data_IF_920586542760
#
_entry.id   IF_920586542760
#
_cell.length_a   1.000
_cell.length_b   1.000
_cell.length_c   1.000
_cell.angle_alpha   90.00
_cell.angle_beta   90.00
_cell.angle_gamma   90.00
#
_symmetry.space_group_name_H-M   'P 1'
#
loop_
_entity.id
_entity.type
_entity.pdbx_description
1 polymer ?
#
# COMPACT_ATOMS: atom_id res chain seq x y z
N UNK A 1 -18.47 0.12 -15.39
CA UNK A 1 -18.44 -0.99 -16.55
C UNK A 1 -18.61 -1.38 -16.19
N UNK A 2 -19.28 -2.83 -17.30
CA UNK A 2 -19.46 -4.18 -17.28
C UNK A 2 -18.18 -5.07 -17.12
N UNK A 3 -18.31 -6.25 -16.46
CA UNK A 3 -16.74 -7.09 -16.47
C UNK A 3 -17.12 -7.73 -17.73
N UNK A 4 -15.93 -8.27 -18.60
CA UNK A 4 -15.66 -9.17 -19.34
C UNK A 4 -15.33 -10.91 -18.35
N UNK A 5 -15.72 -12.11 -19.19
CA UNK A 5 -15.84 -13.17 -18.24
C UNK A 5 -14.20 -13.49 -17.65
N UNK A 6 -13.20 -12.86 -17.72
CA UNK A 6 -12.21 -13.08 -17.06
C UNK A 6 -12.11 -12.05 -15.70
N UNK A 7 -13.42 -11.27 -14.98
CA UNK A 7 -13.40 -10.52 -14.69
C UNK A 7 -12.62 -9.30 -14.60
N UNK A 8 -12.33 -8.84 -15.93
CA UNK A 8 -11.53 -7.84 -16.35
C UNK A 8 -12.70 -6.55 -16.49
N UNK A 9 -12.18 -5.57 -16.85
CA UNK A 9 -13.08 -4.20 -17.30
C UNK A 9 -13.31 -4.82 -18.80
N UNK A 10 -14.39 -4.75 -19.11
CA UNK A 10 -14.39 -4.85 -20.97
C UNK A 10 -13.94 -3.48 -21.47
N UNK A 11 -14.22 -2.56 -20.92
CA UNK A 11 -13.42 -0.70 -20.79
C UNK A 11 -11.91 -1.13 -20.98
N UNK A 12 -11.05 -1.46 -21.53
CA UNK A 12 -8.85 -1.43 -21.78
C UNK A 12 -8.36 -0.37 -21.62
N UNK A 13 -8.93 0.54 -21.47
CA UNK A 13 -8.59 2.16 -21.72
C UNK A 13 -8.14 2.64 -22.63
N UNK A 14 -8.41 4.32 -22.64
CA UNK A 14 -7.99 5.26 -23.94
C UNK A 14 -6.81 4.29 -25.14
N UNK A 15 -6.23 3.89 -24.42
CA UNK A 15 -5.21 3.54 -26.11
C UNK A 15 -5.39 2.23 -25.93
N UNK A 16 -6.24 0.84 -25.79
CA UNK A 16 -6.45 -0.05 -26.66
C UNK A 16 -7.79 -0.23 -27.51
N UNK A 17 -8.53 0.86 -27.32
CA UNK A 17 -9.72 1.03 -28.11
C UNK A 17 -10.55 -0.08 -28.19
N UNK A 18 -10.72 -0.65 -26.68
CA UNK A 18 -11.70 -1.72 -26.95
C UNK A 18 -13.04 -1.20 -25.85
N UNK A 19 -13.91 -1.55 -26.03
CA UNK A 19 -15.13 -1.38 -25.04
C UNK A 19 -15.18 0.26 -24.90
N UNK A 20 -14.79 1.37 -25.93
CA UNK A 20 -14.98 2.43 -26.05
C UNK A 20 -15.89 3.46 -25.83
N UNK A 21 -17.22 2.56 -26.52
CA UNK A 21 -18.92 2.79 -26.47
C UNK A 21 -19.54 2.63 -24.63
N UNK A 22 -19.05 1.78 -24.11
CA UNK A 22 -19.16 2.13 -22.65
C UNK A 22 -18.16 3.10 -21.76
N UNK A 23 -17.11 3.09 -21.99
CA UNK A 23 -16.98 4.21 -22.02
C UNK A 23 -17.61 5.72 -21.71
N UNK A 24 -17.81 5.86 -22.81
CA UNK A 24 -19.10 6.92 -23.55
C UNK A 24 -19.95 7.11 -22.87
N UNK A 25 -20.80 6.13 -22.61
CA UNK A 25 -22.11 5.92 -21.75
C UNK A 25 -22.37 6.34 -20.26
N UNK A 26 -20.68 6.46 -19.61
CA UNK A 26 -20.65 6.04 -18.57
C UNK A 26 -19.75 7.52 -18.65
N UNK A 27 -19.21 7.88 -19.20
CA UNK A 27 -18.82 9.42 -19.13
C UNK A 27 -18.81 10.71 -19.86
N UNK A 28 -18.96 11.61 -19.79
CA UNK A 28 -19.47 12.96 -20.59
C UNK A 28 -18.82 13.79 -20.03
N UNK A 29 -18.65 15.10 -20.79
CA UNK A 29 -17.75 16.26 -20.90
C UNK A 29 -18.59 17.31 -21.91
N UNK A 30 -19.04 18.03 -20.85
CA UNK A 30 -19.58 19.51 -21.98
C UNK A 30 -18.98 20.85 -21.19
N UNK A 31 -18.14 21.48 -21.75
CA UNK A 31 -17.56 22.84 -21.54
C UNK A 31 -16.51 22.10 -20.45
N UNK A 32 -16.16 22.85 -19.49
CA UNK A 32 -15.62 22.73 -17.78
C UNK A 32 -16.20 21.80 -17.01
N UNK A 33 -17.48 21.14 -17.33
CA UNK A 33 -18.04 19.96 -16.70
C UNK A 33 -18.08 18.27 -17.09
N UNK A 34 -17.56 17.68 -16.43
CA UNK A 34 -17.40 16.49 -16.65
C UNK A 34 -18.31 15.87 -16.03
N UNK A 35 -19.58 14.65 -16.39
CA UNK A 35 -20.49 14.19 -15.77
C UNK A 35 -20.02 12.80 -15.69
N UNK A 36 -20.39 12.03 -14.38
CA UNK A 36 -19.94 10.00 -14.22
C UNK A 36 -21.32 9.45 -14.37
N UNK A 37 -21.86 8.87 -14.88
CA UNK A 37 -23.09 8.17 -14.61
C UNK A 37 -22.55 6.69 -13.87
N UNK A 38 -22.79 6.38 -12.78
CA UNK A 38 -22.39 5.10 -11.56
C UNK A 38 -23.87 4.15 -11.84
N UNK A 39 -23.30 2.90 -12.26
CA UNK A 39 -24.42 1.87 -12.40
C UNK A 39 -25.21 1.54 -10.88
N UNK A 40 -24.23 2.53 -9.94
CA UNK A 40 -24.98 1.88 -8.40
C UNK A 40 -24.53 2.90 -7.75
N UNK A 41 -25.14 3.38 -6.61
CA UNK A 41 -24.91 4.12 -5.27
C UNK A 41 -23.04 3.87 -5.44
N UNK A 42 -22.38 4.87 -4.60
CA UNK A 42 -20.71 4.66 -4.62
C UNK A 42 -20.59 5.95 -3.58
N UNK A 43 -20.86 6.08 -2.44
CA UNK A 43 -20.78 7.06 -1.72
C UNK A 43 -18.92 7.57 -1.58
N UNK A 44 -18.44 7.16 -2.16
CA UNK A 44 -16.47 7.37 -1.56
C UNK A 44 -16.04 7.58 -3.40
N UNK A 45 -16.81 7.50 -4.03
CA UNK A 45 -16.94 8.28 -5.52
C UNK A 45 -15.83 9.36 -5.69
N UNK A 46 -16.33 10.10 -5.18
CA UNK A 46 -15.30 11.50 -4.98
C UNK A 46 -13.99 11.24 -4.44
N UNK A 47 -13.67 10.86 -3.01
CA UNK A 47 -12.57 9.82 -2.43
C UNK A 47 -11.86 9.08 -3.73
N UNK A 48 -12.42 8.01 -4.27
CA UNK A 48 -12.02 7.43 -5.76
C UNK A 48 -11.22 8.50 -6.55
N UNK A 49 -11.64 9.10 -6.98
CA UNK A 49 -10.95 10.38 -7.90
C UNK A 49 -9.82 11.02 -7.35
N UNK A 50 -9.48 11.12 -6.38
CA UNK A 50 -8.33 11.42 -5.81
C UNK A 50 -7.29 10.36 -5.64
N UNK A 51 -7.43 9.41 -6.10
CA UNK A 51 -6.33 8.00 -6.57
C UNK A 51 -5.11 8.87 -7.77
N UNK A 52 -4.29 8.58 -8.11
CA UNK A 52 -3.20 8.91 -9.30
C UNK A 52 -4.12 8.74 -10.28
N UNK A 53 -5.22 7.92 -10.83
CA UNK A 53 -5.91 7.39 -11.95
C UNK A 53 -7.12 8.17 -12.30
N UNK A 54 -6.84 8.88 -11.33
CA UNK A 54 -8.11 10.30 -11.46
C UNK A 54 -6.99 11.16 -11.84
N UNK A 55 -5.85 11.44 -11.94
CA UNK A 55 -5.29 12.83 -12.00
C UNK A 55 -5.78 13.12 -13.76
N UNK A 56 -6.10 14.16 -14.19
CA UNK A 56 -6.18 14.59 -15.30
C UNK A 56 -5.04 14.87 -16.13
N UNK A 57 -5.14 14.64 -17.80
CA UNK A 57 -4.22 14.59 -18.93
C UNK A 57 -4.70 15.97 -19.59
N UNK A 58 -2.98 16.43 -19.70
CA UNK A 58 -3.44 17.45 -20.66
C UNK A 58 -3.42 16.28 -22.09
N UNK A 59 -4.45 16.18 -22.90
CA UNK A 59 -4.71 15.71 -23.97
C UNK A 59 -3.61 16.35 -25.46
N UNK A 60 -3.02 17.19 -25.73
CA UNK A 60 -1.89 17.39 -26.20
C UNK A 60 -0.39 16.94 -25.53
N UNK A 61 -0.64 17.03 -24.15
CA UNK A 61 0.64 15.97 -24.03
C UNK A 61 0.79 14.86 -23.39
N UNK A 62 -0.20 14.24 -24.25
CA UNK A 62 -0.51 12.98 -23.96
C UNK A 62 0.49 12.10 -24.92
N UNK A 63 1.43 11.15 -24.56
CA UNK A 63 2.09 10.17 -25.19
C UNK A 63 1.94 8.61 -25.10
N UNK A 64 0.55 8.17 -24.50
CA UNK A 64 0.18 7.00 -24.66
C UNK A 64 0.87 6.33 -23.42
N UNK A 65 1.26 5.13 -23.43
CA UNK A 65 1.94 4.04 -22.87
C UNK A 65 3.14 4.55 -21.85
N UNK A 66 3.72 5.42 -22.96
CA UNK A 66 5.20 6.44 -22.05
C UNK A 66 4.78 7.47 -21.66
N UNK A 67 3.22 7.78 -21.17
CA UNK A 67 3.12 8.79 -20.38
C UNK A 67 3.85 9.33 -19.19
N UNK A 68 3.66 8.07 -18.36
CA UNK A 68 4.11 7.43 -17.36
C UNK A 68 6.04 8.13 -16.95
N UNK A 69 6.61 7.87 -18.24
CA UNK A 69 8.20 8.55 -17.93
C UNK A 69 8.05 9.49 -18.13
N UNK A 70 7.13 10.63 -18.44
CA UNK A 70 7.38 12.24 -18.20
C UNK A 70 6.35 12.79 -18.01
N UNK A 71 5.17 12.74 -17.33
CA UNK A 71 3.81 13.53 -17.18
C UNK A 71 3.92 14.36 -17.35
N UNK A 72 2.98 15.59 -17.84
CA UNK A 72 2.92 17.03 -17.90
C UNK A 72 2.76 17.51 -16.67
N UNK A 73 2.89 17.46 -15.49
CA UNK A 73 3.20 17.77 -14.29
C UNK A 73 2.24 19.13 -13.71
N UNK A 74 1.49 19.44 -13.38
CA UNK A 74 0.45 20.37 -12.51
C UNK A 74 1.24 21.35 -11.28
N UNK A 75 2.24 20.20 -10.44
CA UNK A 75 2.47 20.05 -9.03
C UNK A 75 4.14 21.01 -9.23
N UNK A 76 4.35 21.13 -7.97
CA UNK A 76 5.82 21.87 -7.42
C UNK A 76 7.25 21.55 -8.77
N UNK A 77 6.89 20.36 -8.85
CA UNK A 77 8.04 19.58 -9.12
C UNK A 77 7.90 18.69 -10.83
N UNK A 78 8.78 19.03 -11.60
CA UNK A 78 8.90 18.04 -13.24
C UNK A 78 9.71 16.79 -12.65
N UNK A 79 9.27 16.09 -13.78
CA UNK A 79 10.20 14.92 -14.09
C UNK A 79 11.29 15.72 -15.09
N UNK A 80 12.67 15.53 -14.65
CA UNK A 80 13.87 15.82 -15.38
C UNK A 80 14.67 15.13 -16.20
N UNK A 81 14.59 13.71 -15.84
CA UNK A 81 15.34 12.27 -16.05
C UNK A 81 14.73 10.94 -15.48
N UNK A 82 14.18 10.03 -15.64
CA UNK A 82 13.79 8.73 -15.67
C UNK A 82 14.69 7.71 -16.11
N UNK A 83 15.40 6.84 -15.91
CA UNK A 83 15.58 5.93 -15.69
C UNK A 83 15.22 4.74 -14.97
N UNK A 84 14.08 3.61 -15.76
CA UNK A 84 13.24 2.83 -14.75
C UNK A 84 14.61 2.01 -14.09
N UNK A 85 14.04 1.66 -12.90
CA UNK A 85 14.98 0.35 -12.13
C UNK A 85 15.97 1.12 -11.43
N UNK A 86 16.34 2.64 -11.67
CA UNK A 86 17.71 2.80 -11.59
C UNK A 86 17.51 4.33 -10.59
N UNK A 87 16.72 5.61 -11.49
CA UNK A 87 17.16 6.85 -10.63
C UNK A 87 15.60 7.49 -11.46
N UNK A 88 15.34 8.34 -10.77
CA UNK A 88 14.75 9.72 -11.22
C UNK A 88 14.72 10.57 -10.59
N UNK A 89 15.02 12.04 -11.79
CA UNK A 89 15.43 13.28 -10.99
C UNK A 89 14.19 14.08 -11.09
N UNK A 90 14.05 14.85 -10.23
CA UNK A 90 12.64 15.64 -10.59
C UNK A 90 13.72 17.45 -10.72
N UNK A 91 12.89 18.48 -10.81
CA UNK A 91 13.31 19.75 -10.94
C UNK A 91 12.18 21.16 -10.76
N UNK A 92 12.44 21.77 -10.17
CA UNK A 92 11.12 22.57 -9.70
C UNK A 92 10.75 22.64 -10.80
N UNK A 93 9.21 22.75 -11.05
CA UNK A 93 8.20 23.23 -12.18
C UNK A 93 8.01 25.12 -12.17
N UNK A 94 8.65 25.38 -12.68
CA UNK A 94 8.52 26.95 -13.07
C UNK A 94 7.09 27.57 -13.89
N UNK A 95 6.36 26.62 -14.00
CA UNK A 95 4.63 26.79 -14.06
C UNK A 95 3.93 26.54 -13.38
N UNK A 96 4.29 26.14 -12.03
CA UNK A 96 3.95 25.89 -10.83
C UNK A 96 3.66 27.77 -10.37
N UNK A 97 2.35 27.69 -9.21
CA UNK A 97 2.28 28.77 -8.19
C UNK A 97 1.88 28.63 -7.31
N UNK A 98 2.54 29.13 -5.87
CA UNK A 98 1.97 28.72 -5.13
C UNK A 98 0.33 29.23 -4.42
N UNK A 99 0.26 30.54 -5.45
CA UNK A 99 -1.74 31.22 -5.22
C UNK A 99 -2.40 29.86 -5.71
N UNK A 100 -2.27 28.75 -6.46
CA UNK A 100 -2.88 27.77 -6.47
C UNK A 100 -2.87 26.73 -5.96
N UNK A 101 -1.84 26.77 -4.87
CA UNK A 101 -1.42 25.25 -4.27
C UNK A 101 -1.04 25.98 -3.07
N UNK A 102 -1.60 26.31 -1.73
CA UNK A 102 -1.81 26.63 -0.37
C UNK A 102 -0.74 25.30 0.59
N UNK A 103 -0.97 24.49 -0.23
CA UNK A 103 -0.53 23.03 0.59
C UNK A 103 0.82 22.82 0.92
N UNK A 104 1.53 22.66 -0.51
CA UNK A 104 2.86 22.36 -0.69
C UNK A 104 3.59 23.48 -0.61
N UNK A 105 4.75 23.24 -0.18
CA UNK A 105 6.20 24.32 -0.03
C UNK A 105 7.10 23.01 -0.58
N UNK A 106 7.84 23.64 -1.49
CA UNK A 106 8.50 22.96 -2.46
C UNK A 106 10.09 23.30 -2.10
N UNK A 107 10.68 23.13 -1.17
CA UNK A 107 11.86 23.66 0.08
C UNK A 107 13.20 23.13 -0.92
N UNK A 108 13.36 21.62 -1.50
CA UNK A 108 14.11 21.37 -2.71
C UNK A 108 14.38 22.25 -3.74
N UNK A 109 15.81 22.20 -4.55
CA UNK A 109 15.52 22.75 -6.06
C UNK A 109 15.02 21.52 -6.75
N UNK A 110 16.53 20.55 -6.68
CA UNK A 110 16.37 19.31 -6.94
C UNK A 110 15.67 18.01 -6.27
N UNK A 111 15.52 16.66 -6.66
CA UNK A 111 15.01 15.36 -6.11
C UNK A 111 15.50 14.57 -6.52
N UNK A 112 16.34 13.89 -6.12
CA UNK A 112 17.13 12.71 -6.91
C UNK A 112 16.69 11.42 -6.14
N UNK A 113 15.43 10.74 -6.93
CA UNK A 113 14.78 9.22 -6.25
C UNK A 113 15.72 8.37 -6.61
N UNK A 114 16.93 7.12 -6.05
CA UNK A 114 17.18 5.96 -6.50
C UNK A 114 16.30 5.01 -5.97
N UNK A 115 16.40 3.85 -7.58
CA UNK A 115 15.20 2.82 -7.19
C UNK A 115 16.26 1.47 -7.02
N UNK A 116 15.93 0.30 -6.62
CA UNK A 116 16.60 -0.56 -6.63
C UNK A 116 17.88 -1.09 -5.79
N UNK A 117 17.93 -0.09 -4.90
CA UNK A 117 19.13 -0.42 -3.57
C UNK A 117 19.06 -1.55 -2.37
N UNK A 118 20.13 -2.54 -2.67
CA UNK A 118 19.84 -3.65 -1.77
C UNK A 118 20.13 -2.74 -0.37
N UNK A 119 19.02 -3.50 0.36
CA UNK A 119 18.96 -3.32 1.81
C UNK A 119 19.64 -2.72 2.96
N UNK A 120 20.55 -3.82 2.62
CA UNK A 120 22.31 -3.52 3.38
C UNK A 120 23.40 -1.52 2.91
N UNK A 121 22.54 -1.82 1.75
CA UNK A 121 23.61 -0.66 1.23
C UNK A 121 22.50 0.83 1.44
N UNK A 122 21.53 0.65 1.50
CA UNK A 122 20.39 1.47 1.77
C UNK A 122 20.55 2.10 3.41
N UNK A 123 20.55 1.09 4.20
CA UNK A 123 20.67 1.26 5.72
C UNK A 123 21.97 1.63 6.08
N UNK A 124 22.58 1.23 5.71
CA UNK A 124 24.09 2.05 5.81
C UNK A 124 24.11 3.68 5.84
N UNK A 125 23.33 3.51 4.03
CA UNK A 125 23.85 4.77 3.81
C UNK A 125 22.66 5.50 4.82
N UNK A 126 21.69 5.39 5.67
CA UNK A 126 20.74 6.02 6.94
C UNK A 126 21.35 5.79 8.52
N UNK A 127 22.46 4.77 8.64
CA UNK A 127 22.80 5.06 9.63
C UNK A 127 24.39 5.64 9.46
N UNK A 128 25.21 5.51 8.59
CA UNK A 128 26.08 6.90 8.65
C UNK A 128 26.06 8.02 8.11
N UNK A 129 24.74 8.50 7.98
CA UNK A 129 24.42 9.68 7.13
C UNK A 129 25.63 9.68 5.97
N UNK A 130 25.52 9.31 4.92
CA UNK A 130 26.67 9.24 4.02
C UNK A 130 26.28 10.19 2.95
N UNK A 131 25.08 10.33 2.86
CA UNK A 131 24.10 11.14 1.93
C UNK A 131 23.60 12.18 2.73
N UNK A 132 23.71 13.56 2.69
CA UNK A 132 23.42 14.30 3.24
C UNK A 132 21.62 15.10 3.02
N UNK A 133 20.97 15.10 3.69
CA UNK A 133 19.30 15.40 3.05
C UNK A 133 18.72 14.45 2.29
N UNK A 134 19.21 13.31 2.51
CA UNK A 134 18.50 11.60 2.53
C UNK A 134 17.18 11.41 3.13
N UNK A 135 16.42 10.98 2.47
CA UNK A 135 15.33 10.46 3.35
C UNK A 135 15.13 8.73 2.60
N UNK A 136 14.78 7.97 3.31
CA UNK A 136 14.25 6.45 2.90
C UNK A 136 12.95 6.77 3.18
N UNK A 137 12.30 5.88 2.00
CA UNK A 137 10.78 5.46 2.01
C UNK A 137 10.35 4.18 2.55
N UNK A 138 11.70 3.42 2.51
CA UNK A 138 11.19 2.16 2.90
C UNK A 138 11.65 2.29 4.07
N UNK A 139 11.34 1.18 5.54
CA UNK A 139 11.84 0.79 6.83
C UNK A 139 13.31 -0.08 6.06
N UNK A 140 13.60 0.53 7.39
CA UNK A 140 15.38 0.05 7.63
C UNK A 140 14.76 -1.36 8.05
N UNK A 141 16.26 -2.66 7.94
CA UNK A 141 15.59 -3.73 8.54
C UNK A 141 15.80 -4.00 9.71
N UNK A 142 15.25 -5.08 10.56
CA UNK A 142 14.79 -5.06 12.04
C UNK A 142 15.74 -4.52 12.86
N UNK A 143 16.78 -5.32 12.44
CA UNK A 143 17.63 -5.30 13.29
C UNK A 143 18.66 -4.03 13.31
N UNK A 144 18.54 -2.85 12.43
CA UNK A 144 19.38 -1.29 11.83
C UNK A 144 18.00 -0.75 12.51
N UNK A 145 16.96 -0.76 12.38
CA UNK A 145 15.59 0.15 12.83
C UNK A 145 15.86 0.02 14.39
N UNK A 146 16.10 -0.72 15.18
CA UNK A 146 16.46 -0.68 16.44
C UNK A 146 17.33 -0.22 16.73
N UNK A 147 18.73 -0.27 16.43
CA UNK A 147 19.70 0.56 16.56
C UNK A 147 19.86 1.70 16.42
N UNK A 148 18.85 2.30 15.08
CA UNK A 148 18.71 3.31 14.74
C UNK A 148 17.78 4.51 15.60
N UNK A 149 16.67 3.67 16.32
CA UNK A 149 15.92 4.27 17.03
C UNK A 149 16.00 4.51 18.54
N UNK A 150 17.83 3.39 18.57
CA UNK A 150 18.07 3.38 19.88
C UNK A 150 19.05 4.72 20.64
N UNK A 151 19.40 5.15 19.10
CA UNK A 151 20.56 6.35 19.15
C UNK A 151 19.63 7.35 19.41
N UNK A 152 20.36 8.29 20.42
CA UNK A 152 19.76 9.87 20.51
C UNK A 152 19.78 10.50 19.85
N UNK A 153 21.07 10.94 19.25
CA UNK A 153 21.56 11.32 18.05
C UNK A 153 20.68 11.79 16.68
N UNK A 154 19.81 10.45 16.33
CA UNK A 154 19.03 10.45 15.39
C UNK A 154 17.70 10.31 15.68
N UNK A 155 17.41 11.23 16.68
CA UNK A 155 15.95 11.41 17.28
C UNK A 155 15.28 12.55 16.46
N UNK A 156 15.70 13.42 15.89
CA UNK A 156 15.20 14.06 14.69
C UNK A 156 15.33 14.01 13.49
N UNK A 157 15.91 12.40 13.16
CA UNK A 157 15.56 12.01 11.76
C UNK A 157 14.85 11.23 11.99
N UNK A 158 14.00 10.90 12.85
CA UNK A 158 13.24 9.77 12.24
C UNK A 158 11.66 9.87 13.25
N UNK A 159 10.54 9.12 12.69
CA UNK A 159 9.53 9.01 13.35
C UNK A 159 8.93 7.76 13.05
N UNK A 160 7.92 7.35 13.82
CA UNK A 160 7.35 5.68 13.69
C UNK A 160 5.77 6.50 14.15
N UNK A 161 5.24 6.19 13.12
CA UNK A 161 3.33 6.59 13.21
C UNK A 161 2.77 4.98 12.78
N UNK A 162 1.78 4.98 13.39
CA UNK A 162 0.64 3.91 12.60
C UNK A 162 0.27 4.04 11.67
N UNK A 163 0.48 2.56 10.57
CA UNK A 163 -0.55 2.62 9.43
C UNK A 163 -1.71 2.44 9.30
N UNK A 164 -2.49 2.15 9.06
CA UNK A 164 -3.75 1.87 8.49
C UNK A 164 -3.65 0.69 8.51
N UNK A 165 -2.93 -0.20 8.14
CA UNK A 165 -2.65 -1.62 7.32
C UNK A 165 -3.00 -3.17 8.32
N UNK A 166 -2.96 -3.85 8.09
CA UNK A 166 -3.37 -5.24 8.91
C UNK A 166 -2.52 -5.84 8.18
N UNK A 167 -1.47 -6.83 8.60
CA UNK A 167 -0.35 -8.05 8.16
C UNK A 167 -1.47 -9.19 8.18
N UNK A 168 -1.51 -9.52 7.44
CA UNK A 168 -2.32 -11.45 7.46
C UNK A 168 -1.37 -11.88 6.10
N UNK A 169 -1.77 -13.50 6.67
CA UNK A 169 -1.87 -14.56 5.75
C UNK A 169 -3.00 -14.80 5.04
N UNK A 170 -3.36 -15.03 3.89
CA UNK A 170 -4.98 -14.98 3.34
C UNK A 170 -4.46 -16.79 2.97
N UNK A 171 -5.29 -17.01 3.51
CA UNK A 171 -5.59 -18.63 2.60
C UNK A 171 -6.36 -19.18 1.60
N UNK A 172 -5.91 -19.47 0.52
CA UNK A 172 -7.05 -20.15 -0.50
C UNK A 172 -7.77 -20.99 -0.39
N UNK A 173 -8.50 -20.39 0.17
CA UNK A 173 -9.95 -21.41 0.22
C UNK A 173 -10.45 -22.86 -0.66
N UNK A 174 -9.75 -22.04 -2.29
CA UNK A 174 -10.75 -22.59 -3.46
C UNK A 174 -9.46 -24.03 -3.39
N UNK A 175 -8.18 -24.06 -3.00
CA UNK A 175 -7.32 -25.08 -3.38
C UNK A 175 -6.67 -25.70 -2.05
N UNK A 176 -6.25 -26.75 -2.65
CA UNK A 176 -5.10 -27.80 -1.41
C UNK A 176 -5.77 -27.96 -0.11
N UNK A 177 -7.56 -28.26 0.20
CA UNK A 177 -7.71 -28.66 1.13
C UNK A 177 -7.55 -27.58 2.36
N UNK A 178 -7.49 -26.37 1.95
CA UNK A 178 -7.79 -25.29 2.21
C UNK A 178 -9.29 -24.63 2.64
N UNK A 179 -10.31 -25.64 1.91
CA UNK A 179 -11.51 -25.47 1.90
C UNK A 179 -12.17 -25.91 3.27
N UNK A 180 -11.42 -27.00 3.74
CA UNK A 180 -11.65 -27.51 5.04
C UNK A 180 -11.17 -26.41 6.11
N UNK A 181 -12.28 -25.91 7.18
CA UNK A 181 -11.68 -25.67 8.27
C UNK A 181 -11.35 -25.64 9.72
N UNK A 182 -10.88 -27.07 9.74
CA UNK A 182 -10.68 -27.82 10.67
C UNK A 182 -9.09 -27.25 10.38
N UNK A 183 -8.56 -27.39 9.17
CA UNK A 183 -7.21 -27.47 8.33
C UNK A 183 -6.96 -25.43 9.14
N UNK A 184 -7.44 -25.24 8.54
CA UNK A 184 -7.53 -23.49 8.58
C UNK A 184 -7.34 -22.88 10.04
N UNK A 185 -8.22 -23.67 10.67
CA UNK A 185 -7.79 -23.36 12.50
C UNK A 185 -6.25 -24.16 12.47
N UNK A 186 -5.91 -25.08 11.92
CA UNK A 186 -4.85 -25.38 12.58
C UNK A 186 -3.91 -24.82 12.36
N UNK A 187 -3.88 -24.45 10.82
CA UNK A 187 -2.83 -23.01 10.87
C UNK A 187 -2.87 -21.97 11.54
N UNK A 188 -3.69 -21.63 11.84
CA UNK A 188 -3.97 -20.37 12.70
C UNK A 188 -3.53 -20.40 14.24
N UNK A 189 -3.90 -21.57 14.81
CA UNK A 189 -3.73 -21.98 16.37
C UNK A 189 -1.96 -22.73 16.57
N UNK A 190 -1.60 -22.78 15.24
CA UNK A 190 -0.32 -23.23 15.01
C UNK A 190 1.16 -22.11 15.04
N UNK A 191 0.89 -20.83 14.50
CA UNK A 191 1.21 -19.82 14.02
C UNK A 191 1.77 -19.42 15.76
N UNK A 192 3.34 -19.02 15.79
CA UNK A 192 4.29 -18.55 16.69
C UNK A 192 3.89 -16.67 16.08
N UNK A 193 2.56 -16.13 16.78
CA UNK A 193 2.74 -14.59 16.12
C UNK A 193 3.96 -13.74 17.22
N UNK A 194 4.23 -14.32 18.11
CA UNK A 194 4.98 -13.44 19.13
C UNK A 194 6.78 -13.70 18.13
N UNK A 195 6.74 -14.63 18.17
CA UNK A 195 8.22 -14.87 17.05
C UNK A 195 8.55 -13.83 15.29
N UNK A 196 7.36 -13.72 14.66
CA UNK A 196 6.88 -12.56 13.82
C UNK A 196 6.94 -11.05 14.02
N UNK A 197 6.52 -11.12 15.52
CA UNK A 197 6.91 -9.61 16.04
C UNK A 197 7.96 -9.40 16.17
N UNK A 198 9.11 -10.49 17.51
CA UNK A 198 10.52 -10.37 17.30
C UNK A 198 11.39 -10.22 16.61
N UNK A 199 10.70 -10.93 15.31
CA UNK A 199 11.19 -10.94 13.87
C UNK A 199 11.26 -9.81 12.87
N UNK A 200 10.33 -8.81 13.47
CA UNK A 200 9.78 -7.97 12.40
C UNK A 200 10.42 -6.42 13.23
N UNK A 201 11.02 -6.61 14.16
CA UNK A 201 11.94 -5.43 14.90
C UNK A 201 11.24 -5.62 16.65
N UNK A 202 9.72 -6.09 16.61
CA UNK A 202 9.34 -6.52 18.07
C UNK A 202 7.84 -5.20 18.01
N UNK A 203 7.48 -5.08 19.30
CA UNK A 203 5.73 -4.69 19.15
C UNK A 203 5.56 -3.34 18.59
N UNK A 204 7.09 -2.45 18.78
CA UNK A 204 7.17 -0.71 18.75
C UNK A 204 7.31 -0.16 17.32
N UNK A 205 7.66 -1.36 16.72
CA UNK A 205 7.62 -1.15 14.72
C UNK A 205 6.31 -2.14 14.09
N UNK A 206 6.20 -3.20 14.95
CA UNK A 206 5.42 -4.17 14.12
C UNK A 206 3.49 -4.37 14.86
N UNK A 207 3.92 -4.33 15.65
CA UNK A 207 2.48 -3.56 16.75
C UNK A 207 1.95 -4.73 17.20
N UNK A 208 0.51 -4.71 17.60
CA UNK A 208 0.32 -5.76 18.58
C UNK A 208 -0.26 -6.98 17.43
N UNK A 209 -0.94 -8.14 18.06
CA UNK A 209 -1.66 -9.38 17.37
C UNK A 209 -3.20 -8.53 17.19
N UNK A 210 -3.46 -8.99 15.82
CA UNK A 210 -4.43 -7.71 15.25
C UNK A 210 -5.84 -8.95 15.85
N UNK A 211 -7.01 -8.33 15.77
CA UNK A 211 -8.34 -9.26 16.16
C UNK A 211 -9.44 -8.70 15.27
N UNK A 212 -9.61 -7.86 14.33
CA UNK A 212 -9.78 -7.38 13.06
C UNK A 212 -9.18 -6.89 11.93
N UNK A 213 -9.67 -6.87 10.90
CA UNK A 213 -9.24 -6.32 9.51
C UNK A 213 -9.11 -4.64 9.69
N UNK A 214 -9.88 -4.31 10.38
CA UNK A 214 -9.93 -2.55 10.49
C UNK A 214 -9.38 -2.46 11.74
N UNK A 215 -8.52 -1.71 11.91
CA UNK A 215 -7.64 -0.94 13.37
C UNK A 215 -7.79 0.13 13.56
N UNK A 216 -7.88 0.07 15.12
CA UNK A 216 -7.97 1.01 15.62
C UNK A 216 -8.05 2.61 15.40
N UNK A 217 -7.01 2.86 14.73
CA UNK A 217 -6.66 4.31 14.18
C UNK A 217 -7.34 4.73 13.29
N UNK A 218 -8.51 4.04 12.82
CA UNK A 218 -9.44 4.22 12.02
C UNK A 218 -10.68 4.79 12.26
N UNK A 219 -10.43 4.78 13.57
CA UNK A 219 -11.55 5.38 14.64
C UNK A 219 -12.94 4.62 14.71
N UNK A 220 -13.67 5.60 13.73
CA UNK A 220 -15.35 5.39 13.76
C UNK A 220 -15.51 3.80 12.96
N UNK A 221 -14.85 3.59 12.45
CA UNK A 221 -14.80 2.42 11.42
C UNK A 221 -14.43 0.71 12.09
N UNK A 222 -13.58 1.23 12.89
CA UNK A 222 -13.38 0.47 13.61
C UNK A 222 -14.35 -0.23 14.80
N UNK A 223 -14.84 -1.40 14.92
CA UNK A 223 -15.40 -2.16 15.99
C UNK A 223 -14.81 -3.69 16.55
N UNK A 224 -14.66 -3.65 17.61
CA UNK A 224 -13.85 -4.59 18.24
C UNK A 224 -14.76 -5.51 17.91
N UNK A 225 -13.72 -6.74 17.57
CA UNK A 225 -14.36 -8.33 17.40
C UNK A 225 -15.02 -8.65 18.49
N UNK A 226 -16.47 -8.77 18.95
CA UNK A 226 -16.90 -9.89 19.56
C UNK A 226 -17.04 -11.11 19.73
N UNK A 227 -16.21 -11.79 18.74
CA UNK A 227 -16.61 -13.19 18.60
C UNK A 227 -15.11 -13.52 18.72
N UNK A 228 -15.19 -14.85 19.65
CA UNK A 228 -13.82 -15.53 20.29
C UNK A 228 -12.77 -16.44 19.01
N UNK A 229 -12.27 -15.54 18.32
CA UNK A 229 -11.48 -15.93 17.95
C UNK A 229 -9.94 -15.95 18.25
N UNK A 230 -9.62 -15.37 19.32
CA UNK A 230 -8.60 -16.04 20.43
C UNK A 230 -9.00 -16.45 21.70
N UNK A 231 -9.78 -17.52 21.29
CA UNK A 231 -10.55 -18.60 22.49
C UNK A 231 -9.02 -19.11 23.31
N UNK A 232 -9.71 -19.84 24.57
CA UNK A 232 -8.98 -20.65 25.45
C UNK A 232 -7.79 -21.08 25.06
N UNK A 233 -7.75 -22.04 23.68
CA UNK A 233 -6.46 -22.76 23.10
C UNK A 233 -5.50 -21.49 22.48
N UNK A 234 -5.77 -20.54 21.98
CA UNK A 234 -5.13 -19.22 21.15
C UNK A 234 -4.07 -18.83 22.56
N UNK A 235 -3.31 -18.91 21.38
CA UNK A 235 -1.38 -18.08 22.39
C UNK A 235 -1.06 -17.52 21.69
N UNK A 236 -0.43 -16.69 21.71
CA UNK A 236 0.57 -15.34 21.13
C UNK A 236 1.91 -16.61 20.46
N UNK A 237 2.44 -17.61 21.03
CA UNK A 237 2.92 -18.28 21.16
C UNK A 237 2.91 -19.40 20.22
N UNK A 238 1.71 -19.41 19.33
CA UNK A 238 1.01 -20.72 19.09
C UNK A 238 0.99 -21.74 19.85
N UNK A 239 0.04 -22.71 19.50
CA UNK A 239 -0.48 -23.80 20.26
C UNK A 239 -0.50 -25.23 19.20
N UNK A 240 1.05 -25.67 19.01
CA UNK A 240 0.97 -26.92 18.07
C UNK A 240 0.05 -28.11 18.31
N UNK A 241 0.68 -27.98 20.01
CA UNK A 241 -0.69 -29.78 20.25
C UNK A 241 -1.84 -29.18 19.90
N UNK A 242 -2.81 -28.04 19.95
CA UNK A 242 -4.15 -27.97 19.82
C UNK A 242 -4.20 -28.51 18.15
N UNK A 243 -3.34 -27.71 17.58
CA UNK A 243 -3.16 -27.57 16.09
C UNK A 243 -3.00 -28.90 15.55
N UNK A 244 -2.58 -30.08 16.20
CA UNK A 244 -2.43 -31.02 15.15
C UNK A 244 -3.67 -31.76 15.96
N UNK A 245 -4.08 -31.70 16.88
CA UNK A 245 -5.77 -32.21 17.42
C UNK A 245 -6.71 -32.04 16.10
N UNK A 246 -6.68 -30.52 15.66
CA UNK A 246 -7.31 -30.59 14.05
C UNK A 246 -6.79 -30.89 13.32
N UNK A 247 -5.83 -30.83 12.90
CA UNK A 247 -5.29 -31.43 11.60
C UNK A 247 -5.98 -32.94 11.72
N UNK A 248 -5.46 -33.60 12.97
CA UNK A 248 -6.01 -35.58 13.41
C UNK A 248 -7.98 -35.00 12.79
N UNK A 249 -8.67 -34.35 13.38
CA UNK A 249 -9.67 -34.22 13.30
C UNK A 249 -10.22 -33.81 11.89
N UNK A 250 -9.41 -33.22 11.12
CA UNK A 250 -9.32 -33.00 9.57
C UNK A 250 -9.81 -34.11 8.84
N UNK A 251 -8.86 -35.13 9.20
CA UNK A 251 -8.82 -36.10 8.46
C UNK A 251 -9.93 -37.53 8.13
N UNK A 252 -10.57 -37.13 9.03
CA UNK A 252 -12.48 -37.55 9.13
C UNK A 252 -13.53 -36.65 8.84
N UNK A 253 -13.17 -35.31 8.99
CA UNK A 253 -14.19 -34.20 8.83
C UNK A 253 -14.49 -33.62 7.23
N UNK A 254 -13.19 -33.76 6.30
CA UNK A 254 -12.68 -33.27 5.45
C UNK A 254 -12.63 -34.27 3.96
#
# INVERSE_FOLDING_TARGET
IPKAADGSSEYKGPYKKTGQALYDKAVSCQGNTITFKLNRSFADFNYALTYPAGAPVKASKDTGDKYDLRPFASGPYKIRSYKIGDQMELERNGAWKKSSDPVRTPYPDDIVVRFGLAEDVRDQIMLEDQIPNTVSLDSLQPANTRTFFADPTKKNQRFNVYDPYVRYAAMNVAKGHMDCIDIRKAVFFAINTQALIDLSGGREFYGDPGDNPVKPVLGLDYKKTTGNIHDSNWSINGNPTYAASLMAKAKSSC
#
